data_IF_663417467634
#
_entry.id   IF_663417467634
#
_cell.length_a   1.000
_cell.length_b   1.000
_cell.length_c   1.000
_cell.angle_alpha   90.00
_cell.angle_beta   90.00
_cell.angle_gamma   90.00
#
_symmetry.space_group_name_H-M   'P 1'
#
loop_
_entity.id
_entity.type
_entity.pdbx_description
1 polymer ?
#
# COMPACT_ATOMS: atom_id res chain seq x y z
N UNK A 1 -4.68 -50.94 38.60
CA UNK A 1 -4.95 -49.75 37.74
C UNK A 1 -4.63 -48.66 38.82
N UNK A 2 -5.39 -48.45 39.99
CA UNK A 2 -4.73 -47.12 41.22
C UNK A 2 -3.15 -47.40 41.36
N UNK A 3 -2.55 -48.28 41.18
CA UNK A 3 -1.04 -48.03 41.08
C UNK A 3 -0.46 -47.27 39.94
N UNK A 4 -0.83 -47.28 38.53
CA UNK A 4 -0.17 -46.44 37.52
C UNK A 4 -1.16 -45.22 37.69
N UNK A 5 -2.43 -44.94 38.29
CA UNK A 5 -2.61 -43.48 38.95
C UNK A 5 -1.73 -43.25 39.47
N UNK A 6 -1.47 -43.29 40.98
CA UNK A 6 -1.02 -43.14 41.88
C UNK A 6 0.82 -43.16 41.31
N UNK A 7 1.18 -43.68 40.37
CA UNK A 7 2.66 -43.78 40.48
C UNK A 7 2.73 -42.09 39.26
N UNK A 8 1.82 -41.99 38.43
CA UNK A 8 1.67 -41.03 37.49
C UNK A 8 1.38 -39.57 38.46
N UNK A 9 1.02 -39.58 39.47
CA UNK A 9 0.56 -38.54 40.87
C UNK A 9 1.90 -38.32 41.00
N UNK A 10 2.95 -38.66 41.63
CA UNK A 10 4.09 -38.74 42.25
C UNK A 10 4.90 -38.27 41.20
N UNK A 11 4.78 -38.24 39.86
CA UNK A 11 5.96 -37.59 39.00
C UNK A 11 5.07 -36.50 38.97
N UNK A 12 3.81 -36.22 38.69
CA UNK A 12 3.31 -34.79 38.70
C UNK A 12 3.79 -33.92 39.91
N UNK A 13 3.53 -34.61 40.78
CA UNK A 13 4.10 -33.89 42.40
C UNK A 13 5.61 -33.30 42.03
N UNK A 14 6.46 -34.34 41.78
CA UNK A 14 7.95 -34.07 41.86
C UNK A 14 8.51 -33.01 40.34
N UNK A 15 7.86 -32.99 39.37
CA UNK A 15 8.13 -32.20 38.54
C UNK A 15 7.98 -31.31 38.37
N UNK A 16 8.46 -29.71 38.05
CA UNK A 16 8.28 -28.34 38.10
C UNK A 16 7.07 -28.60 36.20
N UNK A 17 6.06 -28.28 36.76
CA UNK A 17 4.74 -27.56 36.03
C UNK A 17 4.97 -26.16 35.24
N UNK A 18 5.67 -25.32 35.86
CA UNK A 18 5.70 -23.87 35.19
C UNK A 18 6.48 -23.77 33.84
N UNK A 19 7.22 -24.71 33.38
CA UNK A 19 7.83 -24.75 31.99
C UNK A 19 6.83 -24.82 31.09
N UNK A 20 5.82 -25.83 31.13
CA UNK A 20 4.36 -25.47 30.51
C UNK A 20 3.85 -24.70 30.69
N UNK A 21 3.18 -24.08 31.60
CA UNK A 21 2.76 -22.89 31.75
C UNK A 21 3.31 -21.67 30.85
N UNK A 22 4.33 -21.42 31.26
CA UNK A 22 5.35 -20.41 30.11
C UNK A 22 5.56 -20.53 28.74
N UNK A 23 5.48 -21.96 28.31
CA UNK A 23 5.13 -22.38 26.95
C UNK A 23 3.68 -21.88 26.75
N UNK A 24 2.80 -21.91 27.22
CA UNK A 24 1.32 -21.71 27.05
C UNK A 24 1.07 -20.28 27.14
N UNK A 25 1.79 -19.42 27.97
CA UNK A 25 1.30 -17.95 28.15
C UNK A 25 2.78 -17.60 26.79
N UNK A 26 3.28 -18.02 26.38
CA UNK A 26 4.66 -17.33 24.97
C UNK A 26 3.79 -17.83 24.27
N UNK A 27 3.02 -18.68 24.13
CA UNK A 27 2.09 -19.39 22.50
C UNK A 27 0.83 -18.24 22.68
N UNK A 28 0.00 -18.19 23.76
CA UNK A 28 -0.82 -16.97 24.35
C UNK A 28 -0.42 -15.68 23.71
N UNK A 29 0.76 -15.00 24.03
CA UNK A 29 1.36 -13.49 23.36
C UNK A 29 1.55 -13.37 22.35
N UNK A 30 2.27 -14.55 21.49
CA UNK A 30 2.69 -14.73 20.02
C UNK A 30 1.16 -14.91 19.48
N UNK A 31 -0.48 -14.74 19.66
CA UNK A 31 -1.17 -15.27 18.81
C UNK A 31 -1.33 -13.75 18.97
N UNK A 32 -1.52 -13.43 20.19
CA UNK A 32 -2.21 -11.97 20.46
C UNK A 32 -1.61 -11.15 19.80
N UNK A 33 -0.18 -11.50 19.75
CA UNK A 33 0.37 -10.33 18.89
C UNK A 33 0.76 -10.60 17.32
N UNK A 34 0.19 -11.58 17.01
CA UNK A 34 -0.47 -12.10 15.45
C UNK A 34 -1.38 -11.05 15.32
N UNK A 35 -2.57 -11.24 15.83
CA UNK A 35 -3.57 -10.73 15.89
C UNK A 35 -3.95 -9.22 15.45
N UNK A 36 -2.98 -8.69 16.86
CA UNK A 36 -2.78 -7.21 16.44
C UNK A 36 -2.59 -6.86 15.50
N UNK A 37 -1.46 -7.42 14.90
CA UNK A 37 -0.35 -6.83 13.74
C UNK A 37 -1.35 -7.62 12.65
N UNK A 38 -2.12 -8.18 12.35
CA UNK A 38 -2.72 -8.07 11.24
C UNK A 38 -3.72 -7.05 11.33
N UNK A 39 -4.10 -7.00 12.16
CA UNK A 39 -5.85 -5.88 12.34
C UNK A 39 -4.69 -4.50 11.96
N UNK A 40 -3.56 -4.17 12.31
CA UNK A 40 -2.67 -2.86 12.08
C UNK A 40 -2.25 -2.78 10.69
N UNK A 41 -1.60 -3.96 9.90
CA UNK A 41 -1.64 -3.98 8.55
C UNK A 41 -3.16 -4.07 7.73
N UNK A 42 -4.44 -4.32 7.83
CA UNK A 42 -5.53 -4.39 7.38
C UNK A 42 -5.88 -2.45 7.49
N UNK A 43 -5.55 -1.94 8.56
CA UNK A 43 -5.78 -0.74 8.89
C UNK A 43 -4.61 0.10 8.11
N UNK A 44 -3.30 -0.09 8.22
CA UNK A 44 -2.24 0.51 7.09
C UNK A 44 -2.75 0.35 5.67
N UNK A 45 -3.51 -0.75 5.28
CA UNK A 45 -3.83 -0.58 4.04
C UNK A 45 -5.13 -0.03 3.72
N UNK A 46 -5.94 0.15 4.54
CA UNK A 46 -7.41 0.70 4.34
C UNK A 46 -6.99 2.20 4.61
N UNK A 47 -5.98 3.15 5.17
CA UNK A 47 -5.95 4.10 5.15
C UNK A 47 -4.95 4.68 4.39
N UNK A 48 -4.12 4.28 3.89
CA UNK A 48 -3.17 4.56 2.26
C UNK A 48 -4.18 4.37 1.11
N UNK A 49 -5.44 3.17 1.36
CA UNK A 49 -6.31 3.70 -0.04
C UNK A 49 -7.01 4.79 0.22
N UNK A 50 -7.38 5.38 1.13
CA UNK A 50 -8.21 6.11 1.37
C UNK A 50 -7.55 7.26 1.35
N UNK A 51 -6.60 7.45 1.69
CA UNK A 51 -5.63 8.47 1.44
C UNK A 51 -6.00 9.17 -0.26
N UNK A 52 -5.54 7.93 -1.03
CA UNK A 52 -5.21 8.06 -2.45
C UNK A 52 -6.64 8.54 -3.19
N UNK A 53 -7.53 7.72 -2.28
CA UNK A 53 -8.83 8.05 -3.10
C UNK A 53 -9.21 9.49 -2.84
N UNK A 54 -9.32 9.92 -1.31
CA UNK A 54 -9.31 11.11 -0.79
C UNK A 54 -8.73 12.64 -1.47
N UNK A 55 -7.22 12.34 -1.47
CA UNK A 55 -6.62 13.51 -1.83
C UNK A 55 -6.68 13.42 -3.77
N UNK A 56 -6.57 12.00 -4.29
CA UNK A 56 -6.92 12.32 -5.92
C UNK A 56 -7.94 12.13 -6.25
N UNK A 57 -9.05 12.40 -5.30
CA UNK A 57 -10.38 12.21 -6.06
C UNK A 57 -10.39 13.18 -7.62
N UNK A 58 -10.49 14.52 -7.56
CA UNK A 58 -10.12 15.00 -8.75
C UNK A 58 -9.84 13.98 -10.26
N UNK A 59 -8.89 13.25 -10.22
CA UNK A 59 -7.74 12.52 -10.59
C UNK A 59 -7.67 11.35 -10.84
N UNK A 60 -8.08 10.54 -9.78
CA UNK A 60 -8.35 9.00 -9.31
C UNK A 60 -9.78 8.14 -8.80
N UNK A 61 -10.27 7.59 -9.60
CA UNK A 61 -10.15 6.71 -10.47
C UNK A 61 -10.43 6.72 -11.38
N UNK A 62 -11.51 7.71 -11.62
CA UNK A 62 -11.55 8.59 -13.33
C UNK A 62 -11.18 9.99 -13.04
N UNK A 63 -10.37 9.83 -14.01
CA UNK A 63 -9.54 11.98 -14.01
C UNK A 63 -10.95 12.84 -14.61
N UNK A 64 -11.34 13.79 -14.26
CA UNK A 64 -12.19 14.54 -14.72
C UNK A 64 -11.57 16.04 -15.32
N UNK A 65 -10.26 16.07 -14.42
CA UNK A 65 -9.43 17.37 -15.28
C UNK A 65 -8.38 17.58 -14.38
N UNK A 66 -7.16 18.26 -15.10
CA UNK A 66 -6.17 18.92 -14.28
C UNK A 66 -6.20 20.20 -13.35
N UNK A 67 -6.22 20.06 -12.70
CA UNK A 67 -6.04 21.38 -11.42
C UNK A 67 -5.35 22.20 -12.24
N UNK A 68 -5.27 23.79 -12.03
CA UNK A 68 -3.85 24.58 -12.23
C UNK A 68 -2.92 24.55 -11.39
N UNK A 69 -1.66 24.96 -12.26
CA UNK A 69 -0.37 24.12 -11.09
C UNK A 69 -0.45 22.49 -11.04
N UNK A 70 -0.67 21.95 -12.00
CA UNK A 70 -0.68 20.77 -11.37
C UNK A 70 0.76 20.02 -10.43
N UNK A 71 1.76 20.27 -10.85
CA UNK A 71 3.21 20.22 -10.40
C UNK A 71 2.54 20.98 -8.53
N UNK A 72 2.14 22.09 -8.31
CA UNK A 72 2.08 22.42 -7.03
C UNK A 72 0.70 21.81 -6.19
N UNK A 73 -0.42 21.00 -6.82
CA UNK A 73 -1.08 20.18 -6.37
C UNK A 73 -0.48 19.68 -6.23
N UNK A 74 0.03 18.59 -6.84
CA UNK A 74 0.40 17.24 -6.32
C UNK A 74 1.49 17.50 -5.25
N UNK A 75 1.95 18.19 -5.62
CA UNK A 75 3.42 18.18 -4.81
C UNK A 75 3.00 18.63 -2.68
N UNK A 76 1.91 19.43 -2.71
CA UNK A 76 1.01 19.65 -1.87
C UNK A 76 0.62 18.66 -0.84
N UNK A 77 0.02 17.42 -1.98
CA UNK A 77 -0.33 16.51 -0.94
C UNK A 77 0.49 15.23 -0.89
N UNK A 78 1.58 15.32 -1.47
CA UNK A 78 2.61 14.05 -1.35
C UNK A 78 2.75 14.07 0.11
N UNK A 79 2.87 15.31 1.34
CA UNK A 79 2.99 14.97 2.63
C UNK A 79 2.30 13.76 3.56
N UNK A 80 0.93 13.92 3.01
CA UNK A 80 0.10 13.08 3.79
C UNK A 80 0.09 11.88 3.21
N UNK A 81 0.49 11.39 1.75
CA UNK A 81 0.37 10.02 0.96
C UNK A 81 1.66 9.72 1.46
N UNK A 82 3.07 10.24 1.80
CA UNK A 82 3.81 9.96 2.46
C UNK A 82 4.20 9.48 3.69
N UNK A 83 3.47 9.74 4.77
CA UNK A 83 2.83 9.53 6.22
C UNK A 83 2.58 8.24 6.17
N UNK A 84 1.45 7.77 5.03
CA UNK A 84 0.56 6.72 5.20
C UNK A 84 1.63 5.60 4.18
N UNK A 85 1.99 6.30 3.26
CA UNK A 85 3.03 4.74 3.02
C UNK A 85 4.50 4.71 3.67
N UNK A 86 5.14 5.56 4.63
CA UNK A 86 5.60 5.15 5.69
C UNK A 86 4.83 4.26 6.52
N UNK A 87 3.92 4.20 7.08
CA UNK A 87 2.68 3.60 8.10
C UNK A 87 2.71 2.07 7.43
N UNK A 88 2.75 2.05 6.10
CA UNK A 88 2.37 0.26 5.08
C UNK A 88 3.87 -0.27 5.42
N UNK A 89 4.48 1.04 5.00
CA UNK A 89 5.89 -0.28 4.46
C UNK A 89 6.16 -0.94 6.15
N UNK A 90 5.92 -0.92 7.12
CA UNK A 90 5.77 -1.57 7.78
C UNK A 90 6.08 -2.90 8.04
N UNK A 91 4.83 -2.95 7.47
CA UNK A 91 4.04 -4.43 6.58
C UNK A 91 4.18 -4.70 5.44
N UNK A 92 5.38 -4.42 4.79
CA UNK A 92 5.49 -4.92 3.26
C UNK A 92 6.42 -5.94 3.63
N UNK A 93 6.36 -6.72 3.05
CA UNK A 93 7.61 -7.86 2.92
C UNK A 93 8.88 -7.95 2.59
N UNK A 94 10.34 -7.88 3.20
CA UNK A 94 11.44 -7.63 2.53
C UNK A 94 11.98 -7.50 1.02
N UNK A 95 11.68 -8.47 0.53
CA UNK A 95 11.42 -8.85 -0.63
C UNK A 95 10.84 -8.03 -2.01
N UNK A 96 9.68 -7.68 -1.49
CA UNK A 96 8.22 -5.92 -1.92
C UNK A 96 9.12 -4.68 -1.52
N UNK A 97 10.19 -4.88 -0.92
CA UNK A 97 10.10 -3.62 -0.29
C UNK A 97 11.02 -2.34 -1.33
N UNK A 98 11.73 -3.06 -1.97
CA UNK A 98 12.36 -2.29 -3.14
C UNK A 98 11.50 -1.44 -3.86
N UNK A 99 10.73 -2.71 -4.21
CA UNK A 99 9.30 -2.15 -5.45
C UNK A 99 8.68 -1.60 -5.31
N UNK A 100 8.15 -1.57 -3.74
CA UNK A 100 7.41 -0.58 -3.11
C UNK A 100 7.99 0.49 -2.96
N UNK A 101 9.10 0.58 -2.36
CA UNK A 101 9.80 2.09 -2.62
C UNK A 101 10.51 3.08 -3.70
N UNK A 102 10.73 1.75 -4.94
CA UNK A 102 10.98 2.33 -6.06
C UNK A 102 9.37 3.03 -6.90
N UNK A 103 8.10 2.11 -6.74
CA UNK A 103 6.96 2.72 -7.06
C UNK A 103 6.71 3.99 -6.21
N UNK A 104 7.01 4.27 -5.17
CA UNK A 104 7.00 5.77 -4.60
C UNK A 104 8.03 6.86 -5.33
N UNK A 105 9.27 6.30 -5.45
CA UNK A 105 9.95 7.63 -6.03
C UNK A 105 9.61 7.94 -7.59
N UNK A 106 9.01 6.42 -8.38
CA UNK A 106 8.42 6.90 -9.76
C UNK A 106 7.26 8.32 -9.46
N UNK A 107 6.41 7.94 -8.57
CA UNK A 107 5.19 8.66 -8.21
C UNK A 107 5.87 10.29 -7.81
N UNK A 108 6.54 10.37 -6.66
CA UNK A 108 7.48 11.56 -6.60
C UNK A 108 7.85 12.32 -7.64
N UNK A 109 8.57 11.75 -8.55
CA UNK A 109 9.40 12.24 -9.89
C UNK A 109 8.22 12.69 -10.83
N UNK A 110 7.53 11.76 -10.42
CA UNK A 110 6.11 12.36 -11.65
C UNK A 110 5.62 13.38 -11.04
N UNK A 111 5.21 13.50 -9.97
CA UNK A 111 4.56 14.98 -9.30
C UNK A 111 5.37 15.77 -9.34
N UNK A 112 6.87 15.91 -9.82
CA UNK A 112 7.65 17.13 -9.30
C UNK A 112 8.13 17.48 -11.00
N UNK A 113 7.91 16.40 -11.58
CA UNK A 113 7.96 17.21 -13.10
C UNK A 113 7.01 17.56 -13.99
N UNK A 114 5.83 17.07 -13.89
CA UNK A 114 4.70 17.28 -14.42
C UNK A 114 4.24 18.91 -14.20
N UNK A 115 4.08 19.35 -15.45
CA UNK A 115 3.83 20.73 -16.01
C UNK A 115 2.21 20.96 -15.99
N UNK A 116 1.60 22.22 -16.25
CA UNK A 116 0.58 22.40 -17.35
C UNK A 116 0.84 22.49 -18.46
N UNK A 117 2.16 22.73 -18.69
CA UNK A 117 2.33 22.55 -20.37
C UNK A 117 2.38 21.25 -20.96
N UNK A 118 2.89 20.57 -20.23
CA UNK A 118 2.97 18.98 -20.94
C UNK A 118 1.31 18.12 -20.73
N UNK A 119 0.65 18.80 -19.44
CA UNK A 119 -0.75 18.50 -19.43
C UNK A 119 -1.69 19.27 -21.00
N UNK A 120 -1.64 20.74 -21.34
CA UNK A 120 -2.40 21.45 -22.42
C UNK A 120 -1.31 20.65 -23.94
N UNK A 121 -0.35 20.09 -23.88
CA UNK A 121 0.37 19.72 -24.85
C UNK A 121 -0.54 17.98 -25.05
N UNK A 122 -0.58 17.29 -24.06
CA UNK A 122 -0.95 16.24 -24.25
C UNK A 122 -3.06 15.96 -24.87
N UNK A 123 -3.53 17.22 -24.03
CA UNK A 123 -5.46 17.58 -24.39
C UNK A 123 -4.90 18.11 -25.98
N UNK A 124 -4.41 18.72 -26.17
CA UNK A 124 -3.77 19.12 -27.49
C UNK A 124 -3.61 18.18 -28.62
N UNK A 125 -2.81 17.46 -28.55
CA UNK A 125 -2.46 16.19 -29.70
C UNK A 125 -3.80 14.94 -29.50
N UNK A 126 -4.36 14.89 -28.59
CA UNK A 126 -5.41 14.23 -28.27
C UNK A 126 -7.11 14.93 -29.47
N UNK A 127 -7.08 15.91 -29.21
CA UNK A 127 -8.28 16.48 -29.79
C UNK A 127 -8.15 16.82 -31.55
N UNK A 128 -6.51 16.75 -31.77
CA UNK A 128 -5.90 16.75 -33.26
C UNK A 128 -6.13 15.44 -33.83
N UNK A 129 -6.20 14.24 -33.05
CA UNK A 129 -5.95 12.65 -33.73
C UNK A 129 -7.32 12.50 -34.04
N UNK A 130 -8.56 13.12 -32.92
CA UNK A 130 -9.67 12.70 -33.67
C UNK A 130 -10.33 12.70 -34.75
N UNK A 131 -9.58 13.36 -35.99
CA UNK A 131 -10.08 14.35 -36.76
C UNK A 131 -9.82 12.79 -38.02
N UNK A 132 -8.85 11.53 -38.31
CA UNK A 132 -8.41 10.75 -39.36
C UNK A 132 -8.28 9.36 -38.88
N UNK A 133 -9.26 8.36 -39.61
CA UNK A 133 -9.11 7.38 -39.13
C UNK A 133 -7.82 6.53 -39.40
N UNK A 134 -7.12 5.92 -38.48
CA UNK A 134 -5.72 5.22 -38.66
C UNK A 134 -5.32 4.69 -37.36
N UNK A 135 -5.80 3.36 -36.82
CA UNK A 135 -5.37 3.31 -35.25
C UNK A 135 -3.61 2.68 -35.07
N UNK A 136 -3.16 3.02 -34.44
CA UNK A 136 -2.20 2.95 -33.75
C UNK A 136 -0.85 3.38 -33.89
N UNK A 137 -1.36 4.85 -32.98
CA UNK A 137 0.18 5.16 -31.87
C UNK A 137 -0.86 5.49 -30.68
N UNK A 138 -0.55 4.38 -29.31
CA UNK A 138 -0.89 4.49 -28.44
C UNK A 138 0.20 5.26 -27.87
N UNK A 139 -0.40 6.16 -27.24
CA UNK A 139 0.35 7.28 -26.79
C UNK A 139 0.92 7.39 -25.57
N UNK A 140 1.91 7.20 -25.37
CA UNK A 140 2.92 6.24 -24.23
C UNK A 140 2.86 6.89 -23.34
N UNK A 141 3.20 8.15 -23.46
CA UNK A 141 3.25 9.26 -22.98
C UNK A 141 2.00 10.21 -22.55
N UNK A 142 1.11 9.43 -22.45
CA UNK A 142 0.08 10.41 -21.99
C UNK A 142 -0.05 10.82 -20.60
N UNK A 143 -0.16 11.63 -20.29
CA UNK A 143 0.62 12.35 -18.38
C UNK A 143 -1.08 11.37 -17.76
N UNK A 144 -1.90 11.25 -18.07
CA UNK A 144 -3.31 11.07 -17.95
C UNK A 144 -3.15 9.35 -17.51
N UNK A 145 -2.50 8.86 -18.43
CA UNK A 145 -2.34 7.26 -18.25
C UNK A 145 -1.08 7.01 -17.49
N UNK A 146 0.25 7.51 -17.15
CA UNK A 146 1.01 7.38 -16.90
C UNK A 146 0.31 7.81 -15.06
N UNK A 147 0.23 8.79 -14.99
CA UNK A 147 -0.49 9.17 -13.62
C UNK A 147 -1.57 7.73 -12.81
N UNK A 148 -2.19 7.11 -13.89
CA UNK A 148 -3.27 5.92 -13.43
C UNK A 148 -2.46 5.22 -13.04
N UNK A 149 -1.57 4.42 -13.93
CA UNK A 149 -0.42 3.48 -14.20
C UNK A 149 0.31 3.32 -12.47
N UNK A 150 0.92 4.84 -12.40
CA UNK A 150 1.99 4.93 -11.09
C UNK A 150 0.76 5.05 -9.62
N UNK A 151 -0.14 5.45 -9.72
CA UNK A 151 -1.08 5.31 -8.74
C UNK A 151 -1.73 3.38 -8.58
N UNK A 152 -2.02 3.09 -9.45
CA UNK A 152 -2.04 1.84 -9.59
C UNK A 152 -1.13 0.96 -8.97
N UNK A 153 0.25 1.09 -9.44
CA UNK A 153 1.30 0.11 -8.98
C UNK A 153 1.34 0.25 -7.78
N UNK A 154 0.97 1.45 -7.00
CA UNK A 154 1.22 1.87 -5.40
C UNK A 154 -0.22 1.35 -4.85
N UNK A 155 -1.02 0.99 -5.64
CA UNK A 155 -2.02 0.35 -5.29
C UNK A 155 -1.84 -1.02 -5.35
N UNK A 156 -1.22 -1.95 -6.18
CA UNK A 156 -1.08 -3.21 -6.20
C UNK A 156 -0.75 -3.51 -4.57
N UNK A 157 0.05 -3.17 -3.99
CA UNK A 157 0.73 -3.46 -2.58
C UNK A 157 -0.01 -3.15 -1.11
N UNK A 158 -1.52 -2.85 -1.90
CA UNK A 158 -2.46 -2.66 -0.92
C UNK A 158 -3.57 -3.90 -1.03
N UNK A 159 -3.63 -4.31 -2.23
CA UNK A 159 -4.30 -5.75 -2.63
C UNK A 159 -4.00 -6.62 -1.49
N UNK A 160 -5.09 -7.47 -1.11
CA UNK A 160 -5.03 -8.83 0.04
C UNK A 160 -4.54 -9.91 -0.37
#
# INVERSE_FOLDING_TARGET
MEEYIDQISKYFETVPLWPFFLFGFVGLVAIAVEIVNRKRREEAIENFRNTIETELAPMYPKHIRWPENVNQYLCSRLPEMQHNFEVLRVFIPQKQLLSYNTAWNKYCDFCRNITDEICAASEQSTNASSGTGNGTSVDENDPKKVFHKLVSDLLEFSKK
#
